data_IF_892168256958
#
_entry.id   IF_892168256958
#
_cell.length_a   1.000
_cell.length_b   1.000
_cell.length_c   1.000
_cell.angle_alpha   90.00
_cell.angle_beta   90.00
_cell.angle_gamma   90.00
#
_symmetry.space_group_name_H-M   'P 1'
#
loop_
_entity.id
_entity.type
_entity.pdbx_description
1 polymer ?
#
# COMPACT_ATOMS: atom_id res chain seq x y z
N UNK A 1 12.45 -28.61 5.51
CA UNK A 1 12.19 -26.84 4.94
C UNK A 1 12.30 -27.38 3.47
N UNK A 2 11.33 -27.13 2.76
CA UNK A 2 11.40 -26.72 1.36
C UNK A 2 11.70 -25.36 1.06
N UNK A 3 13.52 -25.28 0.46
CA UNK A 3 13.77 -23.83 0.47
C UNK A 3 12.71 -23.82 -0.75
N UNK A 4 11.62 -22.45 -0.51
CA UNK A 4 11.17 -21.86 -1.70
C UNK A 4 12.58 -21.21 -3.31
N UNK A 5 11.98 -21.64 -3.81
CA UNK A 5 13.03 -21.05 -5.08
C UNK A 5 13.23 -19.96 -4.99
N UNK A 6 14.50 -19.14 -5.26
CA UNK A 6 14.65 -17.95 -5.49
C UNK A 6 14.17 -17.54 -6.90
N UNK A 7 13.03 -16.67 -6.73
CA UNK A 7 12.97 -15.80 -7.56
C UNK A 7 13.71 -15.66 -8.93
N UNK A 8 13.77 -16.03 -10.09
CA UNK A 8 14.45 -16.21 -10.99
C UNK A 8 13.82 -15.64 -12.74
N UNK A 9 14.41 -15.31 -13.91
CA UNK A 9 14.13 -15.08 -14.94
C UNK A 9 13.23 -16.24 -15.44
N UNK A 10 12.43 -15.80 -16.02
CA UNK A 10 11.03 -16.15 -16.42
C UNK A 10 10.78 -16.14 -18.26
N UNK A 11 10.83 -16.74 -19.22
CA UNK A 11 11.45 -16.66 -20.24
C UNK A 11 10.04 -15.67 -20.88
N UNK A 12 9.82 -14.85 -21.70
CA UNK A 12 8.81 -13.90 -22.15
C UNK A 12 7.79 -14.75 -22.87
N UNK A 13 7.78 -16.10 -23.63
CA UNK A 13 7.61 -16.95 -24.30
C UNK A 13 6.43 -17.81 -23.60
N UNK A 14 7.65 -18.35 -21.87
CA UNK A 14 6.45 -19.04 -20.65
C UNK A 14 5.40 -17.78 -20.44
N UNK A 15 5.62 -16.51 -20.21
CA UNK A 15 4.75 -15.59 -19.68
C UNK A 15 3.02 -15.39 -20.58
N UNK A 16 3.78 -15.56 -21.94
CA UNK A 16 3.02 -15.48 -23.29
C UNK A 16 1.88 -16.55 -22.81
N UNK A 17 2.37 -18.01 -22.70
CA UNK A 17 1.75 -19.29 -22.36
C UNK A 17 0.97 -19.40 -21.01
N UNK A 18 1.04 -19.23 -20.31
CA UNK A 18 0.43 -18.86 -19.37
C UNK A 18 -0.66 -17.86 -18.87
N UNK A 19 -0.54 -16.56 -19.49
CA UNK A 19 -1.59 -15.53 -19.82
C UNK A 19 -2.22 -15.49 -20.88
N UNK A 20 -2.15 -16.97 -21.76
CA UNK A 20 -2.85 -16.96 -23.11
C UNK A 20 -2.47 -15.80 -23.79
N UNK A 21 -1.37 -15.30 -24.11
CA UNK A 21 -0.75 -14.12 -24.87
C UNK A 21 -1.21 -12.74 -24.50
N UNK A 22 -1.59 -12.39 -23.27
CA UNK A 22 -2.05 -11.19 -22.69
C UNK A 22 -3.05 -11.06 -23.08
N UNK A 23 -4.18 -11.92 -23.17
CA UNK A 23 -5.56 -11.93 -23.43
C UNK A 23 -6.23 -10.74 -22.54
N UNK A 24 -6.64 -10.48 -23.45
CA UNK A 24 -7.69 -9.15 -22.37
C UNK A 24 -8.30 -9.49 -21.48
N UNK A 25 -9.46 -10.84 -21.74
CA UNK A 25 -9.86 -11.65 -20.96
C UNK A 25 -9.35 -11.87 -19.69
N UNK A 26 -7.60 -11.71 -19.51
CA UNK A 26 -7.42 -12.12 -18.26
C UNK A 26 -7.04 -10.90 -17.54
N UNK A 27 -7.58 -9.69 -17.83
CA UNK A 27 -6.82 -8.66 -17.11
C UNK A 27 -7.37 -8.39 -15.63
N UNK A 28 -6.58 -8.43 -14.84
CA UNK A 28 -7.02 -8.27 -13.49
C UNK A 28 -7.16 -6.59 -12.93
N UNK A 29 -6.27 -5.71 -14.26
CA UNK A 29 -5.98 -4.34 -13.63
C UNK A 29 -5.44 -4.07 -14.48
N UNK A 30 -5.53 -2.34 -14.91
CA UNK A 30 -4.78 -1.19 -15.57
C UNK A 30 -4.57 -0.31 -14.53
N UNK A 31 -3.10 0.59 -14.62
CA UNK A 31 -2.94 1.25 -13.97
C UNK A 31 -1.59 1.91 -15.44
N UNK A 32 -0.98 3.51 -14.00
CA UNK A 32 0.23 3.92 -14.62
C UNK A 32 1.61 3.35 -15.05
N UNK A 33 1.82 2.38 -14.02
CA UNK A 33 2.92 1.60 -14.37
C UNK A 33 2.55 0.59 -15.04
N UNK A 34 1.31 -0.38 -15.95
CA UNK A 34 1.43 -1.46 -16.63
C UNK A 34 0.12 -1.93 -16.63
N UNK A 35 -0.32 -3.13 -17.07
CA UNK A 35 -1.26 -4.21 -17.00
C UNK A 35 -0.97 -5.25 -16.58
N UNK A 36 -2.13 -5.64 -15.47
CA UNK A 36 -1.68 -6.72 -14.65
C UNK A 36 -2.60 -8.13 -15.38
N UNK A 37 -2.10 -9.23 -15.44
CA UNK A 37 -3.03 -10.49 -16.33
C UNK A 37 -3.01 -11.46 -15.44
N UNK A 38 -4.10 -12.43 -15.26
CA UNK A 38 -4.09 -13.45 -14.46
C UNK A 38 -3.27 -14.92 -15.39
N UNK A 39 -2.45 -15.51 -14.63
CA UNK A 39 -1.91 -16.55 -15.00
C UNK A 39 -1.78 -17.50 -14.62
N UNK A 40 -1.62 -18.97 -14.89
CA UNK A 40 -1.89 -20.32 -14.65
C UNK A 40 -1.12 -20.67 -15.21
N UNK A 41 -0.22 -21.15 -13.81
CA UNK A 41 1.18 -22.17 -14.16
C UNK A 41 0.40 -23.59 -14.87
N UNK A 42 1.73 -24.22 -15.04
CA UNK A 42 1.46 -25.76 -15.18
C UNK A 42 0.43 -26.47 -14.52
N UNK A 43 0.81 -26.38 -13.11
CA UNK A 43 0.58 -27.23 -12.10
C UNK A 43 -1.12 -26.30 -11.68
N UNK A 44 -1.87 -25.55 -11.86
CA UNK A 44 -2.37 -24.92 -12.04
C UNK A 44 -3.08 -23.81 -10.98
N UNK A 45 -1.71 -23.21 -10.28
CA UNK A 45 -1.68 -22.14 -9.42
C UNK A 45 -1.79 -20.78 -10.67
N UNK A 46 -2.82 -20.03 -9.50
CA UNK A 46 -2.92 -18.99 -10.28
C UNK A 46 -1.73 -17.53 -10.09
N UNK A 47 -1.57 -16.76 -10.64
CA UNK A 47 -0.33 -16.04 -10.72
C UNK A 47 -0.82 -14.59 -11.34
N UNK A 48 -0.35 -13.51 -10.87
CA UNK A 48 -0.33 -12.08 -11.28
C UNK A 48 1.24 -11.82 -12.37
N UNK A 49 0.36 -10.98 -13.69
CA UNK A 49 1.85 -11.19 -14.55
C UNK A 49 1.36 -9.50 -14.63
N UNK A 50 2.25 -8.81 -14.27
CA UNK A 50 2.12 -7.31 -14.68
C UNK A 50 3.25 -6.93 -15.77
N UNK A 51 2.93 -7.03 -16.51
CA UNK A 51 3.75 -6.09 -17.80
C UNK A 51 4.06 -4.36 -17.78
N UNK A 52 4.62 -4.03 -17.77
CA UNK A 52 4.82 -2.58 -17.68
C UNK A 52 5.03 -1.81 -18.83
N UNK A 53 4.39 -0.97 -18.78
CA UNK A 53 4.29 0.19 -20.20
C UNK A 53 6.00 0.73 -20.01
N UNK A 54 6.51 0.34 -21.24
CA UNK A 54 7.59 1.28 -21.74
C UNK A 54 7.21 2.45 -22.73
N UNK A 55 6.78 3.45 -22.13
CA UNK A 55 6.73 4.47 -22.00
C UNK A 55 7.77 5.94 -21.71
N UNK A 56 8.33 5.24 -21.12
CA UNK A 56 9.35 6.58 -20.34
C UNK A 56 10.68 6.05 -19.53
N UNK A 57 12.02 6.62 -19.77
CA UNK A 57 13.43 5.90 -19.39
C UNK A 57 13.16 5.89 -17.57
N UNK A 58 12.16 6.10 -17.07
CA UNK A 58 12.05 5.85 -15.57
C UNK A 58 11.65 4.45 -15.48
N UNK A 59 10.49 3.81 -16.49
CA UNK A 59 10.31 2.82 -16.35
C UNK A 59 11.32 1.82 -15.94
N UNK A 60 11.84 1.41 -16.73
CA UNK A 60 13.21 0.55 -16.19
C UNK A 60 13.74 0.49 -14.92
N UNK A 61 14.29 2.07 -14.50
CA UNK A 61 14.72 2.01 -13.28
C UNK A 61 13.57 1.34 -12.20
N UNK A 62 12.13 2.17 -12.45
CA UNK A 62 11.24 2.00 -11.69
C UNK A 62 11.33 -0.58 -11.28
N UNK A 63 11.14 -0.64 -12.52
CA UNK A 63 11.27 -2.26 -13.05
C UNK A 63 12.55 -2.98 -12.14
N UNK A 64 14.07 -2.66 -12.58
CA UNK A 64 14.99 -3.13 -11.58
C UNK A 64 15.21 -2.72 -10.08
N UNK A 65 14.29 -1.33 -9.42
CA UNK A 65 14.08 -1.58 -8.27
C UNK A 65 13.19 -2.32 -7.90
N UNK A 66 12.21 -2.45 -8.37
CA UNK A 66 10.87 -3.59 -8.06
C UNK A 66 11.33 -5.04 -7.72
N UNK A 67 11.89 -5.53 -9.23
CA UNK A 67 12.82 -6.59 -8.76
C UNK A 67 13.62 -6.63 -7.65
N UNK A 68 14.51 -5.71 -7.36
CA UNK A 68 15.57 -5.98 -6.45
C UNK A 68 15.27 -5.97 -5.03
N UNK A 69 14.26 -5.01 -4.82
CA UNK A 69 13.36 -5.04 -3.88
C UNK A 69 12.59 -6.12 -3.40
N UNK A 70 11.82 -6.56 -3.94
CA UNK A 70 10.94 -7.88 -3.91
C UNK A 70 11.57 -9.33 -3.91
N UNK A 71 13.00 -9.28 -4.49
CA UNK A 71 13.72 -10.70 -4.42
C UNK A 71 14.44 -10.66 -2.79
N UNK A 72 14.25 -9.56 -2.07
CA UNK A 72 15.05 -9.58 -0.61
C UNK A 72 13.50 -9.63 0.39
N UNK A 73 13.02 -9.09 -0.40
CA UNK A 73 11.90 -8.57 1.10
C UNK A 73 10.78 -10.58 0.56
N UNK A 74 10.78 -10.46 2.28
CA UNK A 74 10.16 -11.67 2.48
C UNK A 74 9.13 -11.59 3.77
N UNK A 75 7.76 -11.31 3.76
CA UNK A 75 6.88 -11.36 5.06
C UNK A 75 5.46 -11.31 4.53
N UNK A 76 4.47 -11.69 5.41
CA UNK A 76 3.09 -12.41 5.05
C UNK A 76 2.49 -11.11 4.56
N UNK A 77 2.76 -9.84 5.13
CA UNK A 77 1.73 -8.55 4.52
C UNK A 77 2.66 -7.95 3.42
N UNK A 78 3.33 -8.69 2.69
CA UNK A 78 4.06 -8.36 1.42
C UNK A 78 4.25 -9.39 0.28
N UNK A 79 3.80 -8.69 -1.09
CA UNK A 79 3.42 -9.22 -1.59
C UNK A 79 4.84 -10.26 -2.30
N UNK A 80 4.60 -11.58 -2.70
CA UNK A 80 5.53 -12.22 -2.82
C UNK A 80 6.28 -12.26 -4.61
N UNK A 81 7.30 -12.30 -4.36
CA UNK A 81 7.64 -12.46 -6.52
C UNK A 81 8.01 -13.77 -6.48
N UNK A 82 7.40 -14.24 -7.81
CA UNK A 82 7.72 -15.79 -7.79
C UNK A 82 9.17 -15.69 -9.11
N UNK A 83 8.63 -14.86 -9.84
CA UNK A 83 9.90 -14.14 -11.06
C UNK A 83 9.87 -13.11 -11.87
N UNK A 84 10.36 -13.09 -13.02
CA UNK A 84 10.91 -11.90 -13.49
C UNK A 84 11.16 -11.94 -15.40
N UNK A 85 10.63 -11.15 -16.06
CA UNK A 85 11.16 -11.23 -17.12
C UNK A 85 11.82 -10.09 -17.56
N UNK A 86 13.21 -9.74 -18.47
CA UNK A 86 13.60 -8.59 -18.65
C UNK A 86 14.29 -9.42 -20.21
N UNK A 87 13.64 -9.33 -21.24
CA UNK A 87 14.09 -9.29 -22.24
C UNK A 87 13.82 -8.86 -23.80
N UNK A 88 14.87 -8.43 -24.57
CA UNK A 88 15.19 -7.38 -25.55
C UNK A 88 14.41 -7.84 -27.10
N UNK A 89 13.17 -7.70 -27.84
CA UNK A 89 13.29 -8.59 -28.88
C UNK A 89 13.75 -6.94 -30.23
N UNK A 90 14.21 -7.75 -31.13
CA UNK A 90 14.29 -6.53 -32.49
C UNK A 90 13.32 -7.25 -33.38
N UNK A 91 12.19 -6.23 -33.36
CA UNK A 91 11.03 -6.46 -33.88
C UNK A 91 11.05 -5.24 -35.29
N UNK A 92 10.30 -5.42 -36.25
CA UNK A 92 9.74 -4.10 -37.17
C UNK A 92 8.38 -3.95 -36.46
N UNK A 93 8.49 -2.71 -36.41
CA UNK A 93 7.25 -1.97 -35.81
C UNK A 93 6.43 -0.89 -36.54
N UNK A 94 5.82 -0.33 -37.12
CA UNK A 94 5.19 0.62 -37.80
C UNK A 94 5.19 1.72 -36.85
N UNK A 95 5.87 2.98 -37.05
CA UNK A 95 6.16 4.14 -36.94
C UNK A 95 5.51 5.34 -37.63
N UNK A 96 5.25 6.11 -37.73
CA UNK A 96 4.93 7.06 -38.79
C UNK A 96 4.32 6.72 -39.99
N UNK A 97 3.70 5.70 -40.50
CA UNK A 97 3.40 5.26 -41.80
C UNK A 97 4.82 4.20 -42.24
N UNK A 98 5.92 3.87 -41.39
CA UNK A 98 7.02 3.56 -41.86
C UNK A 98 7.70 2.09 -41.45
N UNK A 99 7.88 1.31 -41.62
CA UNK A 99 8.26 -0.13 -40.82
C UNK A 99 9.62 0.07 -40.26
N UNK A 100 10.09 0.46 -39.08
CA UNK A 100 11.04 0.12 -38.90
C UNK A 100 11.64 -0.99 -37.97
N UNK A 101 12.97 -1.04 -38.03
CA UNK A 101 13.36 -1.58 -36.70
C UNK A 101 13.32 -1.62 -35.42
N UNK A 102 13.19 -1.78 -34.56
CA UNK A 102 13.26 -1.04 -33.42
C UNK A 102 13.23 -2.75 -32.17
N UNK A 103 14.45 -1.90 -31.26
CA UNK A 103 14.86 -2.77 -29.68
C UNK A 103 13.24 -2.79 -29.07
N UNK A 104 12.79 -3.64 -28.60
CA UNK A 104 11.38 -3.73 -28.01
C UNK A 104 11.74 -4.74 -26.37
N UNK A 105 11.91 -3.91 -25.59
CA UNK A 105 12.27 -4.73 -24.19
C UNK A 105 11.17 -4.98 -23.24
N UNK A 106 10.56 -5.89 -22.38
CA UNK A 106 9.74 -6.58 -21.98
C UNK A 106 10.09 -6.97 -20.78
N UNK A 107 9.27 -5.95 -19.97
CA UNK A 107 9.53 -6.01 -18.34
C UNK A 107 8.43 -6.75 -17.79
N UNK A 108 8.40 -7.42 -17.55
CA UNK A 108 7.23 -8.52 -16.66
C UNK A 108 7.62 -8.71 -15.16
N UNK A 109 6.98 -9.13 -13.97
CA UNK A 109 6.61 -8.84 -13.12
C UNK A 109 5.85 -10.50 -13.12
N UNK A 110 6.02 -11.72 -12.12
CA UNK A 110 5.57 -12.57 -12.17
C UNK A 110 5.26 -12.37 -10.78
N UNK A 111 4.17 -12.46 -10.32
CA UNK A 111 3.90 -12.06 -8.57
C UNK A 111 2.61 -13.73 -8.41
N UNK A 112 2.38 -13.56 -6.92
CA UNK A 112 1.23 -14.55 -6.21
C UNK A 112 0.38 -13.32 -6.63
N UNK A 113 -0.76 -14.31 -6.79
CA UNK A 113 -2.31 -14.30 -7.20
C UNK A 113 -3.12 -13.84 -5.95
N UNK A 114 -3.60 -12.50 -5.80
CA UNK A 114 -4.70 -12.13 -4.47
C UNK A 114 -5.78 -11.98 -5.54
N UNK A 115 -6.86 -13.11 -4.62
CA UNK A 115 -7.93 -12.86 -5.74
C UNK A 115 -9.06 -12.51 -5.09
N UNK A 116 -8.91 -11.41 -3.89
CA UNK A 116 -10.02 -10.09 -3.25
C UNK A 116 -9.73 -9.36 -3.69
N UNK A 117 -8.11 -9.06 -4.69
CA UNK A 117 -8.09 -7.33 -5.30
C UNK A 117 -7.42 -6.50 -4.54
N UNK A 118 -7.80 -5.50 -4.75
CA UNK A 118 -7.36 -3.95 -3.87
C UNK A 118 -8.08 -3.72 -2.81
N UNK A 119 -7.08 -3.25 -1.66
CA UNK A 119 -8.49 -2.62 -0.72
C UNK A 119 -9.21 -1.80 -1.16
N UNK A 120 -8.81 -0.97 -2.17
CA UNK A 120 -9.78 0.32 -2.84
C UNK A 120 -11.33 0.03 -3.38
N UNK A 121 -11.36 -1.28 -3.86
CA UNK A 121 -12.99 -1.54 -3.66
C UNK A 121 -13.71 -1.86 -3.19
N UNK A 122 -13.10 -2.34 -1.49
CA UNK A 122 -13.80 -2.62 0.02
C UNK A 122 -14.19 -1.25 0.65
N UNK A 123 -13.64 -0.11 0.29
CA UNK A 123 -13.49 0.77 1.52
C UNK A 123 -14.49 2.54 0.80
N UNK A 124 -15.13 2.01 -0.27
CA UNK A 124 -15.61 3.39 -0.60
C UNK A 124 -17.56 2.73 -0.07
N UNK A 125 -17.83 2.23 0.62
CA UNK A 125 -18.91 2.10 1.42
C UNK A 125 -18.83 1.72 2.95
N UNK A 126 -18.99 2.65 3.74
CA UNK A 126 -19.02 2.26 5.08
C UNK A 126 -19.84 1.34 5.59
N UNK A 127 -20.68 0.77 4.96
CA UNK A 127 -22.30 -0.01 5.06
C UNK A 127 -22.34 -1.35 4.71
N UNK A 128 -21.20 -1.81 3.85
CA UNK A 128 -20.87 -2.72 2.68
C UNK A 128 -19.96 -4.07 2.53
N UNK A 129 -18.75 -3.37 3.15
CA UNK A 129 -17.58 -3.68 2.70
C UNK A 129 -17.54 -5.05 4.22
N UNK A 130 -17.01 -4.80 5.53
CA UNK A 130 -16.26 -5.59 6.29
C UNK A 130 -16.85 -5.26 8.15
N UNK A 131 -17.38 -6.43 8.52
CA UNK A 131 -16.91 -6.38 9.82
C UNK A 131 -15.81 -5.70 10.61
N UNK A 132 -15.96 -5.53 11.80
CA UNK A 132 -15.11 -4.60 12.40
C UNK A 132 -13.72 -5.39 12.39
N UNK A 133 -13.85 -6.77 13.08
CA UNK A 133 -12.85 -7.63 13.02
C UNK A 133 -11.61 -7.55 11.92
N UNK A 134 -12.16 -8.04 10.74
CA UNK A 134 -11.76 -7.61 9.41
C UNK A 134 -11.04 -6.17 8.75
N UNK A 135 -11.80 -5.37 9.56
CA UNK A 135 -10.72 -4.31 9.06
C UNK A 135 -9.94 -4.21 10.14
N UNK A 136 -10.04 -4.16 11.45
CA UNK A 136 -8.65 -4.38 12.59
C UNK A 136 -7.45 -5.27 12.04
N UNK A 137 -7.95 -6.35 11.16
CA UNK A 137 -6.66 -7.48 10.64
C UNK A 137 -5.92 -6.85 9.55
N UNK A 138 -6.56 -5.89 8.84
CA UNK A 138 -6.23 -5.21 7.28
C UNK A 138 -5.46 -4.20 8.18
N UNK A 139 -5.64 -3.46 9.12
CA UNK A 139 -4.93 -1.91 9.78
C UNK A 139 -3.87 -2.60 10.45
N UNK A 140 -3.74 -3.65 11.00
CA UNK A 140 -2.52 -4.33 11.69
C UNK A 140 -1.54 -4.70 10.65
N UNK A 141 -2.29 -5.67 9.95
CA UNK A 141 -1.52 -6.30 8.60
C UNK A 141 -0.46 -5.51 8.00
N UNK A 142 -1.20 -4.42 7.52
CA UNK A 142 -0.14 -3.48 6.49
C UNK A 142 0.57 -2.66 7.68
N UNK A 143 0.68 -2.79 8.72
CA UNK A 143 1.53 -1.62 9.81
C UNK A 143 2.40 -3.01 10.03
N UNK A 144 2.56 -4.50 10.50
CA UNK A 144 3.37 -5.22 10.14
C UNK A 144 4.52 -5.37 9.00
N UNK A 145 3.77 -5.10 7.56
CA UNK A 145 3.98 -5.08 6.44
C UNK A 145 5.27 -3.76 6.52
N UNK A 146 4.55 -2.53 6.73
CA UNK A 146 5.20 -1.29 6.96
C UNK A 146 6.35 -1.35 8.10
N UNK A 147 6.36 -2.14 8.94
CA UNK A 147 7.33 -2.28 10.03
C UNK A 147 8.76 -2.78 9.50
N UNK A 148 8.03 -3.79 9.10
CA UNK A 148 9.39 -4.86 8.25
C UNK A 148 10.12 -3.95 7.52
N UNK A 149 9.40 -3.73 6.31
CA UNK A 149 10.07 -2.22 5.73
C UNK A 149 10.79 -1.37 6.37
N UNK A 150 10.43 -0.72 7.37
CA UNK A 150 11.58 0.53 8.03
C UNK A 150 12.30 0.17 8.90
N UNK A 151 12.27 -1.32 9.31
CA UNK A 151 12.98 -1.92 10.06
C UNK A 151 14.01 -2.53 9.36
N UNK A 152 14.59 -3.09 7.94
CA UNK A 152 15.49 -3.74 7.72
C UNK A 152 16.73 -3.20 7.77
N UNK A 153 17.67 -4.30 7.87
CA UNK A 153 19.18 -4.04 8.60
C UNK A 153 19.56 -3.28 7.66
N UNK A 154 20.04 -3.13 6.52
CA UNK A 154 20.61 -2.37 5.53
C UNK A 154 20.29 -1.52 5.40
N UNK A 155 19.28 -0.88 6.11
CA UNK A 155 18.35 0.35 6.03
C UNK A 155 16.94 0.77 5.34
N UNK A 156 15.89 1.50 6.13
CA UNK A 156 14.75 1.53 5.93
C UNK A 156 13.97 1.51 4.53
N UNK A 157 13.66 0.89 3.69
CA UNK A 157 12.94 0.62 2.77
C UNK A 157 11.29 1.55 3.09
N UNK A 158 11.38 2.75 2.06
CA UNK A 158 10.17 3.83 2.49
C UNK A 158 9.42 3.60 0.38
N UNK A 159 8.34 3.21 0.76
CA UNK A 159 7.50 2.92 -0.20
C UNK A 159 7.18 4.30 -1.06
N UNK A 160 6.66 5.40 -0.47
CA UNK A 160 6.18 6.51 -1.09
C UNK A 160 4.50 6.47 -2.10
N UNK A 161 4.37 5.42 -2.31
CA UNK A 161 2.60 5.21 -3.11
C UNK A 161 1.94 4.36 -2.04
N UNK A 162 1.85 4.20 -0.86
CA UNK A 162 0.86 4.04 -0.25
C UNK A 162 -0.34 3.87 0.03
N UNK A 163 -1.45 3.05 -0.52
CA UNK A 163 -2.38 3.53 -0.78
C UNK A 163 -3.63 2.39 -0.60
N UNK A 164 -5.01 2.48 -0.42
CA UNK A 164 -5.45 1.16 -0.66
C UNK A 164 -5.41 0.53 -2.62
N UNK A 165 -5.05 1.08 -3.11
CA UNK A 165 -4.93 0.32 -4.50
C UNK A 165 -3.73 -0.46 -4.39
N UNK A 166 -2.66 -0.18 -3.54
CA UNK A 166 -1.45 -0.62 -3.47
C UNK A 166 -1.70 -1.88 -2.51
N UNK A 167 -2.91 -2.40 -1.65
CA UNK A 167 -2.85 -3.13 -1.24
C UNK A 167 -3.85 -4.20 -1.13
N UNK A 168 -3.48 -5.38 -1.67
CA UNK A 168 -4.14 -6.68 -2.23
C UNK A 168 -3.92 -7.58 -0.89
N UNK A 169 -5.48 -8.31 -0.91
CA UNK A 169 -5.95 -8.93 -0.41
C UNK A 169 -6.27 -10.28 -0.65
N UNK A 170 -5.98 -11.43 0.05
CA UNK A 170 -5.71 -12.62 -0.31
C UNK A 170 -6.99 -13.38 0.29
N UNK A 171 -7.27 -14.84 -0.01
CA UNK A 171 -8.09 -15.57 0.23
C UNK A 171 -8.99 -15.21 1.39
N UNK A 172 -8.56 -15.32 2.67
CA UNK A 172 -8.68 -14.76 3.95
C UNK A 172 -8.73 -13.34 4.45
N UNK A 173 -8.93 -12.29 3.47
CA UNK A 173 -8.78 -10.87 3.70
C UNK A 173 -7.59 -10.48 4.22
N UNK A 174 -6.32 -11.14 4.29
CA UNK A 174 -5.08 -11.06 4.96
C UNK A 174 -4.68 -9.79 3.83
N UNK A 175 -3.82 -8.24 4.22
CA UNK A 175 -3.32 -7.47 3.01
C UNK A 175 -2.05 -7.78 3.01
N UNK A 176 -1.54 -7.09 1.90
CA UNK A 176 -0.38 -7.42 1.17
C UNK A 176 -0.25 -6.05 0.49
N UNK A 177 1.27 -5.35 0.86
CA UNK A 177 1.56 -4.24 0.16
C UNK A 177 2.67 -4.70 -1.15
N UNK A 178 1.78 -3.88 -2.29
CA UNK A 178 2.31 -4.12 -3.65
C UNK A 178 2.68 -2.52 -4.09
N UNK A 179 3.33 -2.88 -5.57
CA UNK A 179 3.99 -1.63 -6.11
C UNK A 179 5.06 -0.96 -5.76
N UNK A 180 6.48 -1.84 -5.51
CA UNK A 180 7.59 -1.11 -5.21
C UNK A 180 8.37 -0.41 -5.94
N UNK A 181 7.70 -0.20 -6.83
CA UNK A 181 8.36 0.54 -8.31
C UNK A 181 8.92 1.71 -8.11
N UNK A 182 8.25 2.65 -7.20
CA UNK A 182 8.26 4.21 -6.28
C UNK A 182 9.40 3.83 -5.21
N UNK A 183 9.84 2.88 -4.57
CA UNK A 183 10.47 2.82 -3.29
C UNK A 183 11.64 2.90 -3.24
N UNK A 184 12.06 3.23 -2.21
CA UNK A 184 13.87 3.74 -2.02
C UNK A 184 14.10 3.06 -0.79
N UNK A 185 15.38 2.15 -1.10
CA UNK A 185 16.15 1.92 0.31
C UNK A 185 16.73 3.11 0.47
N UNK A 186 17.30 3.54 1.59
CA UNK A 186 17.60 5.03 2.20
C UNK A 186 18.94 4.38 3.55
N UNK A 187 20.20 4.64 2.89
CA UNK A 187 20.79 4.38 4.06
C UNK A 187 20.21 5.62 5.34
N UNK A 188 20.51 4.78 7.04
CA UNK A 188 20.24 5.35 7.89
C UNK A 188 20.26 7.01 8.55
N UNK A 189 21.04 7.82 7.31
CA UNK A 189 21.65 8.70 8.11
C UNK A 189 20.78 9.93 6.84
N UNK A 190 20.05 9.74 6.16
CA UNK A 190 20.00 10.61 4.81
C UNK A 190 18.49 11.01 4.52
N UNK A 191 18.03 12.23 5.00
CA UNK A 191 16.92 12.86 4.29
C UNK A 191 17.37 13.00 3.26
N UNK A 192 16.35 12.76 2.28
CA UNK A 192 16.84 12.93 0.71
C UNK A 192 15.97 14.24 0.25
N UNK A 193 16.59 15.49 -0.33
CA UNK A 193 15.23 15.97 -1.28
C UNK A 193 15.33 15.18 -2.66
N UNK A 194 14.27 15.22 -2.85
CA UNK A 194 13.97 14.63 -4.88
C UNK A 194 13.40 15.86 -5.22
N UNK A 195 14.25 15.61 -6.56
CA UNK A 195 12.99 16.99 -7.22
C UNK A 195 11.83 16.56 -8.01
N UNK A 196 11.64 15.98 -7.97
CA UNK A 196 10.43 14.67 -8.93
C UNK A 196 9.70 14.39 -8.10
N UNK A 197 8.70 15.07 -7.50
CA UNK A 197 7.34 14.31 -6.67
C UNK A 197 6.23 13.24 -7.52
N UNK A 198 6.54 12.21 -7.12
CA UNK A 198 6.49 11.13 -7.75
C UNK A 198 5.05 10.66 -6.83
N UNK A 199 3.89 9.56 -6.88
CA UNK A 199 3.09 9.23 -5.65
C UNK A 199 1.64 9.80 -5.88
N UNK A 200 0.85 9.49 -4.94
CA UNK A 200 -0.29 9.40 -5.19
C UNK A 200 -1.28 10.81 -4.10
N UNK A 201 -1.75 11.88 -4.50
CA UNK A 201 -2.36 12.84 -3.94
C UNK A 201 -3.49 12.73 -2.81
N UNK A 202 -3.99 13.09 -2.01
CA UNK A 202 -4.41 12.82 -1.11
C UNK A 202 -3.48 11.49 0.13
N UNK A 203 -2.63 10.56 -0.40
CA UNK A 203 -1.71 9.87 0.41
C UNK A 203 -0.55 10.83 0.87
N UNK A 204 0.16 11.53 -0.20
CA UNK A 204 1.16 12.07 -0.02
C UNK A 204 1.18 13.52 1.86
N UNK A 205 2.33 13.63 2.02
CA UNK A 205 2.18 14.15 3.25
C UNK A 205 2.54 15.66 2.81
N UNK A 206 2.90 16.79 3.22
CA UNK A 206 2.83 18.41 3.19
C UNK A 206 4.58 18.82 3.08
N UNK A 207 5.51 18.07 3.39
CA UNK A 207 6.37 17.84 3.43
C UNK A 207 7.11 17.22 2.26
N UNK A 208 6.51 15.70 1.62
CA UNK A 208 6.27 15.28 0.44
C UNK A 208 6.80 16.43 -0.69
N UNK A 209 5.87 16.84 -0.90
CA UNK A 209 5.25 18.04 -1.58
C UNK A 209 6.64 19.16 -2.04
N UNK A 210 7.24 19.15 -1.34
CA UNK A 210 8.59 20.01 -0.72
C UNK A 210 9.52 19.27 -1.26
N UNK A 211 9.61 18.19 -1.70
CA UNK A 211 10.87 16.97 -2.50
C UNK A 211 10.91 16.61 -0.98
N UNK A 212 10.61 16.66 0.21
CA UNK A 212 11.31 15.71 1.52
C UNK A 212 10.61 14.44 1.99
N UNK A 213 11.59 13.76 1.40
CA UNK A 213 11.25 11.59 1.92
C UNK A 213 11.49 11.57 3.67
N UNK A 214 10.77 10.65 3.81
CA UNK A 214 11.42 10.15 5.18
C UNK A 214 10.74 8.67 5.57
N UNK A 215 10.92 8.03 6.12
CA UNK A 215 9.77 6.69 7.17
C UNK A 215 8.65 7.21 7.12
N UNK A 216 8.40 8.50 7.24
CA UNK A 216 7.26 9.29 8.20
C UNK A 216 6.22 9.78 7.40
N UNK A 217 6.60 9.40 5.73
CA UNK A 217 6.43 9.84 4.13
C UNK A 217 5.00 8.46 3.99
N UNK A 218 5.52 7.36 4.30
CA UNK A 218 4.27 6.22 4.60
C UNK A 218 3.62 6.30 5.84
N UNK A 219 4.14 6.65 6.55
CA UNK A 219 3.67 6.86 8.25
C UNK A 219 2.01 7.78 8.03
N UNK A 220 2.68 8.82 7.50
CA UNK A 220 1.56 9.21 6.81
C UNK A 220 0.52 8.56 6.09
N UNK A 221 0.83 8.16 4.68
CA UNK A 221 0.10 7.39 3.54
C UNK A 221 -0.65 6.39 4.53
N UNK A 222 -0.57 5.72 5.76
CA UNK A 222 -1.01 4.79 6.33
C UNK A 222 -1.89 5.09 7.86
N UNK A 223 -1.79 6.56 8.01
CA UNK A 223 -2.67 7.24 8.73
C UNK A 223 -4.09 7.70 7.70
N UNK A 224 -4.02 7.94 6.85
CA UNK A 224 -5.13 7.99 5.65
C UNK A 224 -5.99 6.56 5.52
N UNK A 225 -4.73 5.88 5.29
CA UNK A 225 -5.29 4.74 4.64
C UNK A 225 -6.28 3.77 6.06
N UNK A 226 -5.77 4.26 7.23
CA UNK A 226 -6.41 3.78 8.53
C UNK A 226 -7.56 4.79 8.47
N UNK A 227 -7.57 5.93 8.43
CA UNK A 227 -8.88 6.59 8.08
C UNK A 227 -9.78 5.95 7.09
N UNK A 228 -9.43 5.83 5.85
CA UNK A 228 -10.56 5.17 4.47
C UNK A 228 -11.18 4.08 5.04
N UNK A 229 -10.31 3.39 6.08
CA UNK A 229 -10.66 1.83 6.47
C UNK A 229 -11.45 1.65 7.19
N UNK A 230 -11.99 2.92 8.56
CA UNK A 230 -12.69 2.69 9.34
C UNK A 230 -14.10 3.45 8.85
N UNK A 231 -14.13 5.13 7.74
CA UNK A 231 -14.79 5.89 7.99
C UNK A 231 -15.31 5.84 6.57
N UNK A 232 -14.76 4.88 5.84
CA UNK A 232 -15.23 5.03 4.11
C UNK A 232 -14.86 5.84 3.14
N UNK A 233 -14.02 6.65 4.31
CA UNK A 233 -13.97 8.01 3.23
C UNK A 233 -12.03 8.94 4.36
N UNK A 234 -11.73 9.40 2.65
CA UNK A 234 -10.41 10.14 3.51
C UNK A 234 -10.45 11.39 4.48
N UNK A 235 -11.57 11.78 4.74
CA UNK A 235 -11.72 12.95 5.17
C UNK A 235 -11.02 12.66 7.03
N UNK A 236 -10.51 13.68 7.09
CA UNK A 236 -9.99 13.79 8.57
C UNK A 236 -9.79 15.44 8.90
N UNK A 237 -9.80 15.68 10.30
CA UNK A 237 -10.48 16.89 11.18
C UNK A 237 -9.38 18.31 10.75
N UNK A 238 -8.44 18.11 9.70
CA UNK A 238 -7.72 19.01 9.66
C UNK A 238 -7.94 19.95 7.93
N UNK A 239 -9.00 18.58 7.70
CA UNK A 239 -9.69 18.46 6.21
C UNK A 239 -10.89 19.55 6.62
N UNK A 240 -11.30 19.23 7.36
CA UNK A 240 -13.11 19.61 8.05
C UNK A 240 -13.25 20.61 8.75
N UNK A 241 -12.36 21.21 9.19
CA UNK A 241 -12.02 21.93 10.51
C UNK A 241 -13.39 21.93 11.66
N UNK A 242 -12.41 20.27 12.29
CA UNK A 242 -13.36 19.83 12.81
C UNK A 242 -12.54 19.75 14.18
N UNK A 243 -12.63 19.38 15.46
CA UNK A 243 -11.76 19.16 16.46
C UNK A 243 -11.86 17.29 16.17
N UNK A 244 -10.43 17.02 16.30
CA UNK A 244 -10.63 15.44 16.64
C UNK A 244 -11.01 14.84 17.85
N UNK A 245 -11.56 15.45 18.86
CA UNK A 245 -12.31 15.01 19.77
C UNK A 245 -13.67 14.98 19.18
N UNK A 246 -14.58 15.74 18.51
CA UNK A 246 -16.01 16.13 17.78
C UNK A 246 -15.81 14.91 17.10
N UNK A 247 -15.16 15.16 15.86
CA UNK A 247 -14.45 13.46 14.69
C UNK A 247 -15.07 12.23 15.56
N UNK A 248 -13.60 11.84 16.70
CA UNK A 248 -13.89 10.55 16.99
C UNK A 248 -15.29 10.12 17.32
N UNK A 249 -15.96 11.33 18.25
CA UNK A 249 -17.42 11.34 18.72
C UNK A 249 -18.31 10.67 18.02
N UNK A 250 -17.93 11.57 16.64
CA UNK A 250 -19.02 11.42 15.65
C UNK A 250 -18.58 10.30 14.90
N UNK A 251 -17.43 9.48 14.65
CA UNK A 251 -17.47 8.21 13.68
C UNK A 251 -18.24 7.14 14.71
N UNK A 252 -17.86 7.29 16.09
CA UNK A 252 -17.81 6.20 17.15
C UNK A 252 -19.11 6.04 16.99
N UNK A 253 -20.16 6.85 16.78
CA UNK A 253 -22.03 7.02 17.21
C UNK A 253 -21.92 6.09 15.83
N UNK A 254 -21.56 6.43 14.96
CA UNK A 254 -21.93 6.00 13.37
C UNK A 254 -21.45 4.12 13.40
N UNK A 255 -20.11 4.20 14.43
CA UNK A 255 -19.72 3.08 14.56
C UNK A 255 -20.78 1.51 15.11
N UNK A 256 -21.07 2.33 16.52
CA UNK A 256 -22.66 2.15 17.57
C UNK A 256 -23.21 1.79 16.57
N UNK A 257 -23.91 2.50 15.48
CA UNK A 257 -25.41 2.24 15.17
C UNK A 257 -25.19 1.09 14.05
N UNK A 258 -24.38 1.06 13.88
CA UNK A 258 -23.68 -0.27 12.92
C UNK A 258 -23.96 -1.40 13.79
N UNK A 259 -22.89 -1.35 14.83
CA UNK A 259 -22.71 -2.95 15.07
C UNK A 259 -23.93 -3.49 16.23
N UNK A 260 -24.90 -2.39 16.16
CA UNK A 260 -26.14 -3.04 17.20
C UNK A 260 -27.32 -3.38 16.77
N UNK A 261 -27.14 -3.14 14.89
CA UNK A 261 -27.56 -3.74 14.07
C UNK A 261 -27.94 -5.54 14.43
N UNK A 262 -27.25 -6.28 14.53
CA UNK A 262 -26.92 -7.39 14.96
C UNK A 262 -27.91 -7.07 17.11
N UNK A 263 -28.65 -8.08 16.87
CA UNK A 263 -29.31 -8.43 18.37
C UNK A 263 -28.65 -9.14 19.08
N UNK A 264 -27.59 -9.22 20.25
CA UNK A 264 -26.47 -10.13 21.10
C UNK A 264 -25.15 -9.58 20.90
N UNK A 265 -24.93 -8.42 20.22
CA UNK A 265 -23.39 -8.97 19.41
C UNK A 265 -22.79 -7.92 20.99
N UNK A 266 -22.07 -8.90 21.13
CA UNK A 266 -21.08 -9.49 22.96
C UNK A 266 -19.97 -9.13 23.06
N UNK A 267 -19.38 -8.23 22.00
CA UNK A 267 -17.88 -6.94 22.45
C UNK A 267 -18.17 -5.84 21.34
N UNK A 268 -19.35 -5.32 21.71
CA UNK A 268 -19.56 -3.79 21.38
C UNK A 268 -18.76 -3.00 21.74
N UNK A 269 -18.65 -2.80 23.27
CA UNK A 269 -17.76 -1.83 23.92
C UNK A 269 -15.82 -2.07 24.01
N UNK A 270 -15.55 -3.46 23.80
CA UNK A 270 -14.20 -3.60 22.62
C UNK A 270 -13.94 -2.92 21.62
N UNK A 271 -15.25 -3.40 21.02
CA UNK A 271 -14.68 -2.81 19.46
C UNK A 271 -15.03 -1.52 19.28
N UNK A 272 -15.76 -0.85 20.33
CA UNK A 272 -15.48 0.93 20.13
C UNK A 272 -14.50 1.41 20.79
N UNK A 273 -14.08 0.72 21.79
CA UNK A 273 -12.64 0.99 22.51
C UNK A 273 -11.52 0.58 21.26
N UNK A 274 -11.63 -0.11 20.30
CA UNK A 274 -10.49 -0.39 19.31
C UNK A 274 -10.86 0.51 18.09
N UNK A 275 -12.04 0.76 17.21
CA UNK A 275 -12.40 1.34 16.55
C UNK A 275 -11.57 2.77 17.31
N UNK A 276 -11.81 3.31 18.22
CA UNK A 276 -11.72 5.13 19.28
C UNK A 276 -10.06 4.98 18.82
N UNK A 277 -9.29 3.90 19.26
CA UNK A 277 -7.70 3.88 19.19
C UNK A 277 -7.29 3.83 17.81
N UNK A 278 -8.00 3.17 16.78
CA UNK A 278 -7.37 3.16 15.32
C UNK A 278 -7.81 4.36 14.79
N UNK A 279 -8.77 5.40 15.53
CA UNK A 279 -8.93 6.76 14.98
C UNK A 279 -7.80 7.52 15.57
N UNK A 280 -7.66 7.72 16.60
CA UNK A 280 -6.63 8.15 17.43
C UNK A 280 -5.26 7.99 17.06
N UNK A 281 -4.60 6.61 16.15
CA UNK A 281 -3.53 6.75 15.72
C UNK A 281 -4.04 6.34 14.16
N UNK A 282 -5.07 6.90 13.76
CA UNK A 282 -4.85 7.57 12.37
C UNK A 282 -4.61 9.31 11.95
N UNK A 283 -5.46 9.56 12.94
CA UNK A 283 -4.92 10.81 13.64
C UNK A 283 -3.60 11.85 13.61
N UNK A 284 -2.75 10.82 14.75
CA UNK A 284 -1.48 11.08 14.88
C UNK A 284 -0.74 10.73 13.91
N UNK A 285 -0.93 9.98 12.88
CA UNK A 285 -0.11 9.50 11.66
C UNK A 285 -0.20 10.66 10.55
N UNK A 286 -1.06 11.05 10.78
CA UNK A 286 -1.39 12.20 9.66
C UNK A 286 -1.10 13.72 10.25
N UNK A 287 -0.24 13.81 11.15
CA UNK A 287 0.39 15.20 12.06
C UNK A 287 0.87 15.78 10.53
N UNK A 288 0.76 16.99 10.13
CA UNK A 288 1.28 17.69 9.42
C UNK A 288 2.78 18.39 9.73
N UNK A 289 3.19 18.21 11.49
CA UNK A 289 4.78 18.02 11.78
C UNK A 289 5.13 16.24 11.43
N UNK A 290 6.14 16.24 10.47
CA UNK A 290 6.42 14.79 10.36
C UNK A 290 7.29 14.20 11.95
N UNK A 291 7.49 15.07 12.69
CA UNK A 291 8.23 14.70 14.09
C UNK A 291 7.72 14.10 14.92
N UNK A 292 6.24 14.88 14.66
CA UNK A 292 5.33 14.46 15.75
C UNK A 292 4.37 12.96 15.26
N UNK A 293 5.18 12.20 14.36
CA UNK A 293 4.40 11.04 13.82
C UNK A 293 4.96 9.88 14.72
N UNK A 294 4.37 8.69 15.00
CA UNK A 294 5.00 7.63 15.18
C UNK A 294 5.65 6.53 14.86
N UNK A 295 7.26 6.77 14.56
CA UNK A 295 7.59 5.95 13.29
C UNK A 295 7.93 4.15 13.80
N UNK A 296 7.62 3.77 14.86
CA UNK A 296 7.80 2.48 15.44
C UNK A 296 7.01 1.78 16.14
N UNK A 297 5.77 2.67 16.49
CA UNK A 297 5.07 2.30 18.03
C UNK A 297 3.76 2.23 17.50
N UNK A 298 3.64 2.08 16.15
CA UNK A 298 2.01 2.17 15.33
C UNK A 298 1.12 0.65 16.05
N UNK A 299 2.38 -0.15 15.86
CA UNK A 299 1.62 -2.20 16.31
C UNK A 299 1.16 -1.53 17.65
N UNK A 300 2.71 -1.62 18.78
CA UNK A 300 2.22 -1.28 20.14
C UNK A 300 1.04 -0.28 20.64
N UNK A 301 0.85 0.52 19.89
CA UNK A 301 -0.24 1.60 20.15
C UNK A 301 -1.29 0.88 19.62
N UNK A 302 -1.83 -0.01 18.39
CA UNK A 302 -3.02 -0.66 18.48
C UNK A 302 -3.01 -2.29 18.94
N UNK A 303 -2.01 -2.49 19.76
CA UNK A 303 -2.62 -3.27 20.36
C UNK A 303 -2.51 -3.32 22.15
N UNK A 304 -2.79 -1.81 22.33
CA UNK A 304 -2.84 -1.33 23.71
C UNK A 304 -1.41 -1.29 24.69
N UNK A 305 -0.01 -1.83 24.04
CA UNK A 305 1.29 -1.52 24.99
C UNK A 305 1.54 -0.46 24.57
N UNK A 306 1.10 0.48 24.28
CA UNK A 306 1.80 1.99 24.15
C UNK A 306 0.87 3.48 24.32
N UNK A 307 1.27 3.85 25.26
CA UNK A 307 0.27 5.27 25.66
C UNK A 307 0.53 6.41 24.65
N UNK A 308 -1.02 6.40 24.23
CA UNK A 308 -1.14 7.71 23.05
C UNK A 308 -0.82 9.34 23.28
N UNK A 309 -0.95 9.61 25.01
CA UNK A 309 -1.00 10.67 25.88
C UNK A 309 -0.35 11.59 25.17
N UNK A 310 1.28 11.88 25.12
CA UNK A 310 2.34 12.24 24.38
C UNK A 310 1.90 13.01 22.95
N UNK A 311 0.78 12.31 22.63
CA UNK A 311 0.62 12.52 20.87
C UNK A 311 -0.29 13.50 21.07
N UNK A 312 -1.26 13.31 21.66
CA UNK A 312 -2.50 13.88 21.93
C UNK A 312 -2.72 15.37 22.54
N UNK A 313 -1.57 14.98 23.39
CA UNK A 313 -1.32 16.49 24.44
C UNK A 313 -0.83 17.72 23.63
N UNK A 314 0.16 17.08 22.45
CA UNK A 314 0.86 18.27 21.67
C UNK A 314 -0.37 18.83 20.20
N UNK A 315 -1.22 17.67 20.28
CA UNK A 315 -2.61 18.38 19.57
C UNK A 315 -3.42 19.57 19.75
N UNK A 316 -2.97 19.23 21.11
CA UNK A 316 -4.22 20.66 22.25
C UNK A 316 -3.15 21.85 21.85
N UNK A 317 -2.09 21.65 22.22
CA UNK A 317 -1.22 22.83 21.92
C UNK A 317 -0.62 23.37 20.33
N UNK A 318 -1.19 22.42 19.56
CA UNK A 318 -0.96 23.37 18.01
C UNK A 318 -2.15 23.68 17.48
N UNK A 319 -3.36 23.77 17.95
CA UNK A 319 -4.44 24.30 18.02
C UNK A 319 -4.50 25.70 18.54
N UNK A 320 -4.03 25.87 19.57
CA UNK A 320 -3.93 26.90 20.38
C UNK A 320 -3.33 28.34 19.74
N UNK A 321 -2.06 27.90 18.73
CA UNK A 321 -0.77 28.83 18.92
C UNK A 321 -1.31 28.89 17.19
N UNK A 322 -2.43 28.43 16.72
CA UNK A 322 -2.88 29.13 15.29
C UNK A 322 -4.27 30.06 15.08
N UNK A 323 -4.30 30.60 16.18
CA UNK A 323 -5.61 31.46 16.55
C UNK A 323 -5.18 32.79 17.17
#
# INVERSE_FOLDING_TARGET
MMIEPTPDHMPLQHLKDITNNFCNERILGRGGFGVVYKGVLQNGKMVAVKKLVQSMSSSQEQFENEVNLLMKLKHTNIVQLLGYCYETQHLRKLHEGKFIFAWNTECLLCLECLPKGSLDKYISDASYGFDWPTRLQIIEGISYGLQYLHEQSDGPIIHLDLKPANILLDENMIPKITDFGLSRLFDKKQTIHTAVTTGTLGYMPPEYLRGIITPMSDIFSLGVIIMEVITGHRDYPYDIRTSSKEFIELELKKWRDVLQIEPGYTSLEIDCQQITRCIQIGLICVNPEQTKRPMKKVIDMLQGLESMDWYISNEVTSLAESV
#
